data_IF_878088026197
#
_entry.id   IF_878088026197
#
_cell.length_a   1.000
_cell.length_b   1.000
_cell.length_c   1.000
_cell.angle_alpha   90.00
_cell.angle_beta   90.00
_cell.angle_gamma   90.00
#
_symmetry.space_group_name_H-M   'P 1'
#
loop_
_entity.id
_entity.type
_entity.pdbx_description
1 polymer ?
#
# COMPACT_ATOMS: atom_id res chain seq x y z
N UNK A 1 17.78 28.76 10.25
CA UNK A 1 16.99 29.60 10.78
C UNK A 1 15.85 29.03 10.60
N UNK A 2 15.26 28.55 11.76
CA UNK A 2 13.79 27.70 11.56
C UNK A 2 12.79 28.58 11.36
N UNK A 3 11.53 27.90 11.27
CA UNK A 3 10.38 28.78 11.28
C UNK A 3 9.98 28.62 12.21
N UNK A 4 10.22 28.44 13.49
CA UNK A 4 9.39 29.07 14.31
C UNK A 4 10.61 30.42 14.88
N UNK A 5 11.40 30.17 15.00
CA UNK A 5 12.15 31.98 15.12
C UNK A 5 12.11 32.49 14.11
N UNK A 6 11.60 32.85 13.02
CA UNK A 6 10.79 34.05 12.16
C UNK A 6 9.68 34.05 12.46
N UNK A 7 8.64 33.49 12.86
CA UNK A 7 7.47 33.76 13.36
C UNK A 7 7.29 34.48 14.58
N UNK A 8 8.33 34.22 15.46
CA UNK A 8 8.57 34.80 17.11
C UNK A 8 9.35 36.21 16.87
N UNK A 9 10.52 36.30 15.96
CA UNK A 9 10.55 37.88 15.23
C UNK A 9 10.12 38.31 14.79
N UNK A 10 9.57 38.07 13.53
CA UNK A 10 8.32 38.90 12.39
C UNK A 10 7.19 39.23 13.10
N UNK A 11 6.38 38.41 13.92
CA UNK A 11 5.42 38.81 14.36
C UNK A 11 4.90 38.59 15.87
N UNK A 12 6.21 38.55 16.74
CA UNK A 12 6.04 38.66 18.29
C UNK A 12 5.48 37.11 18.57
N UNK A 13 5.31 36.03 17.90
CA UNK A 13 4.18 35.02 18.43
C UNK A 13 5.28 33.59 18.86
N UNK A 14 5.13 33.13 19.89
CA UNK A 14 5.81 32.27 20.25
C UNK A 14 5.11 30.81 19.64
N UNK A 15 5.75 29.74 19.05
CA UNK A 15 5.30 28.93 18.39
C UNK A 15 5.55 27.45 19.58
N UNK A 16 4.48 27.05 20.01
CA UNK A 16 4.69 26.19 20.82
C UNK A 16 4.43 24.48 20.59
N UNK A 17 3.70 24.56 18.73
CA UNK A 17 3.61 23.57 18.20
C UNK A 17 3.71 23.56 16.56
N UNK A 18 4.98 22.37 16.37
CA UNK A 18 5.09 22.90 14.71
C UNK A 18 5.02 21.33 14.54
N UNK A 19 3.63 21.51 13.88
CA UNK A 19 3.45 20.30 13.08
C UNK A 19 4.29 19.61 11.98
N UNK A 20 4.58 18.67 11.65
CA UNK A 20 5.11 18.11 10.51
C UNK A 20 5.15 17.09 9.76
N UNK A 21 3.89 17.02 9.46
CA UNK A 21 3.09 15.97 8.71
C UNK A 21 3.91 16.00 7.61
N UNK A 22 3.57 14.10 6.96
CA UNK A 22 3.85 13.65 5.25
C UNK A 22 5.22 13.22 5.26
N UNK A 23 4.64 11.89 4.95
CA UNK A 23 6.05 10.67 5.01
C UNK A 23 6.86 10.60 6.26
N UNK A 24 5.90 10.80 7.24
CA UNK A 24 6.46 10.79 8.65
C UNK A 24 6.96 9.50 8.81
N UNK A 25 8.23 8.89 9.06
CA UNK A 25 8.73 7.53 9.52
C UNK A 25 9.79 7.68 10.64
N UNK A 26 10.45 6.73 10.67
CA UNK A 26 11.70 6.49 12.03
C UNK A 26 13.08 7.10 11.21
N UNK A 27 13.60 7.58 10.04
CA UNK A 27 14.72 8.26 9.41
C UNK A 27 13.64 9.67 9.52
N UNK A 28 12.59 10.00 9.37
CA UNK A 28 12.09 11.98 8.96
C UNK A 28 12.28 12.02 10.32
N UNK A 29 12.15 11.08 12.02
CA UNK A 29 11.75 11.92 12.96
C UNK A 29 13.53 12.48 13.41
N UNK A 30 14.42 12.51 12.86
CA UNK A 30 15.47 12.80 13.15
C UNK A 30 16.09 14.61 12.47
N UNK A 31 15.34 14.51 11.29
CA UNK A 31 15.22 14.90 10.46
C UNK A 31 14.15 16.58 10.96
N UNK A 32 13.04 16.06 11.37
CA UNK A 32 11.52 16.67 11.93
C UNK A 32 12.70 17.38 13.52
N UNK A 33 13.19 16.45 14.28
CA UNK A 33 13.63 17.18 15.48
C UNK A 33 14.64 18.31 15.33
N UNK A 34 15.85 18.09 14.15
CA UNK A 34 16.75 19.22 13.40
C UNK A 34 16.41 20.25 12.83
N UNK A 35 14.98 20.04 12.53
CA UNK A 35 14.34 21.57 12.42
C UNK A 35 13.33 21.87 12.86
N UNK A 36 13.48 21.83 14.38
CA UNK A 36 12.45 22.34 15.44
C UNK A 36 11.14 22.06 15.34
N UNK A 37 10.53 21.02 14.59
CA UNK A 37 9.77 20.44 14.48
C UNK A 37 9.28 19.54 15.67
N UNK A 38 7.90 19.57 16.46
CA UNK A 38 7.67 18.96 17.47
C UNK A 38 6.50 17.85 17.51
N UNK A 39 6.16 18.24 16.53
CA UNK A 39 5.01 17.08 15.89
C UNK A 39 5.54 16.20 14.73
N UNK A 40 5.17 15.27 14.52
CA UNK A 40 4.57 13.92 12.84
C UNK A 40 3.64 13.21 13.04
N UNK A 41 3.36 13.03 12.26
CA UNK A 41 1.67 12.16 11.89
C UNK A 41 2.31 10.92 11.06
N UNK A 42 2.85 9.53 11.85
CA UNK A 42 3.05 8.36 10.69
C UNK A 42 1.81 7.43 10.60
N UNK A 43 1.84 7.43 8.94
CA UNK A 43 0.76 6.51 8.79
C UNK A 43 1.31 5.62 7.85
N UNK A 44 1.73 5.57 6.77
CA UNK A 44 2.16 4.40 5.99
C UNK A 44 3.55 3.59 6.35
N UNK A 45 4.37 4.41 7.65
CA UNK A 45 5.06 4.15 8.25
C UNK A 45 4.86 2.74 9.13
N UNK A 46 3.76 2.70 9.95
CA UNK A 46 3.01 1.78 10.69
C UNK A 46 2.95 0.12 9.72
N UNK A 47 3.40 0.30 8.23
CA UNK A 47 2.50 -0.72 7.39
C UNK A 47 4.44 -0.79 6.45
N UNK A 48 5.14 0.22 6.93
CA UNK A 48 6.40 -0.15 6.44
C UNK A 48 5.98 0.09 4.44
N UNK A 49 5.11 1.27 4.46
CA UNK A 49 4.86 1.56 3.02
C UNK A 49 5.26 2.90 2.73
N UNK A 50 6.34 3.85 3.32
CA UNK A 50 6.94 5.07 2.72
C UNK A 50 7.78 5.03 1.50
N UNK A 51 8.18 5.71 1.07
CA UNK A 51 9.24 5.93 -0.06
C UNK A 51 10.63 5.21 0.14
N UNK A 52 10.85 5.23 1.89
CA UNK A 52 12.19 4.73 2.20
C UNK A 52 12.41 3.43 1.79
N UNK A 53 10.79 2.45 2.15
CA UNK A 53 11.19 0.78 2.22
C UNK A 53 11.62 0.73 0.26
N UNK A 54 11.58 1.57 -0.81
CA UNK A 54 11.93 1.43 -2.06
C UNK A 54 13.95 2.52 -2.16
N UNK A 55 13.70 3.52 -1.32
CA UNK A 55 15.23 4.47 -1.48
C UNK A 55 15.86 4.85 -0.58
N UNK A 56 15.38 3.98 0.63
CA UNK A 56 16.39 4.39 2.20
C UNK A 56 16.64 3.04 2.68
N UNK A 57 17.04 3.96 3.92
CA UNK A 57 16.99 2.52 5.23
C UNK A 57 15.96 2.08 6.21
N UNK A 58 14.92 2.89 6.04
CA UNK A 58 14.28 3.25 7.22
C UNK A 58 13.83 1.79 7.27
N UNK A 59 13.34 1.08 8.89
CA UNK A 59 13.05 0.07 9.81
C UNK A 59 11.64 -0.44 9.35
N UNK A 60 11.09 0.30 8.94
CA UNK A 60 9.74 -0.46 8.61
C UNK A 60 9.29 -1.59 7.57
N UNK A 61 8.58 -2.70 7.58
CA UNK A 61 8.85 -3.94 7.06
C UNK A 61 7.27 -3.90 6.54
N UNK A 62 7.69 -3.98 5.23
CA UNK A 62 6.02 -4.35 4.69
C UNK A 62 5.01 -5.32 5.38
N UNK A 63 3.55 -4.77 5.45
CA UNK A 63 3.07 -5.68 6.72
C UNK A 63 1.87 -5.65 6.26
N UNK A 64 1.40 -5.50 4.88
CA UNK A 64 0.35 -5.30 3.97
C UNK A 64 0.47 -5.61 2.41
N UNK A 65 -0.48 -6.80 2.29
CA UNK A 65 -0.95 -7.07 0.61
C UNK A 65 -1.82 -6.82 0.35
N UNK A 66 -2.57 -6.14 -1.03
CA UNK A 66 -4.28 -6.41 -1.46
C UNK A 66 -3.98 -7.89 -2.09
N UNK A 67 -4.99 -8.39 -1.61
CA UNK A 67 -5.72 -10.08 -2.39
C UNK A 67 -6.33 -9.62 -3.21
N UNK A 68 -6.66 -10.37 -4.26
CA UNK A 68 -8.08 -10.43 -5.08
C UNK A 68 -7.34 -11.83 -5.83
N UNK A 69 -8.85 -12.24 -6.51
CA UNK A 69 -9.33 -13.57 -7.07
C UNK A 69 -8.88 -12.84 -9.17
N UNK A 70 -9.07 -14.15 -9.56
CA UNK A 70 -8.60 -14.55 -10.93
C UNK A 70 -10.17 -14.57 -11.53
N UNK A 71 -10.79 -13.46 -11.86
CA UNK A 71 -12.52 -13.76 -12.09
C UNK A 71 -12.44 -14.71 -13.42
N UNK A 72 -11.99 -13.99 -14.98
CA UNK A 72 -12.20 -14.83 -15.96
C UNK A 72 -11.20 -14.45 -17.29
N UNK A 73 -10.70 -14.96 -18.03
CA UNK A 73 -9.82 -14.34 -19.17
C UNK A 73 -10.40 -14.01 -20.37
N UNK A 74 -10.49 -13.08 -20.79
CA UNK A 74 -10.83 -12.30 -21.89
C UNK A 74 -10.20 -11.65 -23.05
N UNK A 75 -9.71 -12.52 -24.64
CA UNK A 75 -8.89 -12.25 -25.28
C UNK A 75 -7.61 -12.68 -24.93
N UNK A 76 -6.44 -11.60 -24.86
CA UNK A 76 -5.07 -12.26 -24.68
C UNK A 76 -4.85 -11.90 -23.15
N UNK A 77 -5.99 -11.28 -22.15
CA UNK A 77 -5.53 -11.02 -21.06
C UNK A 77 -6.19 -11.61 -19.99
N UNK A 78 -5.75 -11.49 -19.06
CA UNK A 78 -6.81 -12.31 -17.52
C UNK A 78 -6.67 -11.19 -16.56
N UNK A 79 -8.39 -11.22 -16.38
CA UNK A 79 -8.86 -10.17 -15.21
C UNK A 79 -9.00 -10.46 -13.97
N UNK A 80 -8.48 -9.54 -12.74
CA UNK A 80 -8.28 -10.20 -11.55
C UNK A 80 -9.41 -8.80 -11.14
N UNK A 81 -10.71 -9.58 -9.95
CA UNK A 81 -11.68 -8.55 -9.51
C UNK A 81 -10.71 -7.36 -8.76
N UNK A 82 -11.36 -5.66 -9.05
CA UNK A 82 -10.79 -4.58 -8.40
C UNK A 82 -11.64 -4.44 -7.14
N UNK A 83 -11.75 -3.04 -7.27
CA UNK A 83 -12.43 -2.57 -6.07
C UNK A 83 -11.15 -2.04 -4.80
N UNK A 84 -10.36 -2.16 -5.24
CA UNK A 84 -9.32 -1.73 -3.49
C UNK A 84 -8.00 -1.49 -4.27
N UNK A 85 -7.61 -1.37 -5.67
CA UNK A 85 -7.08 -0.43 -6.27
C UNK A 85 -7.35 1.04 -5.95
N UNK A 86 -5.27 1.44 -5.70
CA UNK A 86 -5.55 3.03 -5.39
C UNK A 86 -4.47 3.69 -6.69
N UNK A 87 -4.93 4.72 -7.44
CA UNK A 87 -5.12 5.15 -8.74
C UNK A 87 -3.73 6.06 -8.47
N UNK A 88 -3.38 6.31 -7.36
CA UNK A 88 -2.82 7.94 -7.13
C UNK A 88 -0.99 7.97 -7.50
N UNK A 89 -0.22 6.27 -7.97
CA UNK A 89 1.04 6.64 -8.06
C UNK A 89 0.55 5.22 -9.43
N UNK A 90 0.71 5.52 -10.48
CA UNK A 90 0.65 4.78 -11.74
C UNK A 90 2.03 4.79 -12.40
N UNK A 91 3.17 5.66 -11.57
CA UNK A 91 4.08 6.18 -12.48
C UNK A 91 5.35 6.20 -12.47
N UNK A 92 6.26 6.14 -12.80
CA UNK A 92 7.52 5.63 -12.33
C UNK A 92 7.71 4.64 -11.33
N UNK A 93 9.11 4.57 -10.77
CA UNK A 93 9.07 3.56 -9.94
C UNK A 93 8.12 2.72 -8.48
N UNK A 94 7.34 3.63 -8.70
CA UNK A 94 5.86 3.44 -7.79
C UNK A 94 4.98 2.66 -8.59
N UNK A 95 5.16 2.49 -9.42
CA UNK A 95 4.05 1.38 -10.79
C UNK A 95 4.06 0.37 -10.28
N UNK A 96 2.79 -0.17 -10.10
CA UNK A 96 2.76 -1.71 -9.98
C UNK A 96 2.46 -2.00 -11.46
N UNK A 97 3.56 -3.15 -11.29
CA UNK A 97 3.57 -3.66 -13.09
C UNK A 97 3.30 -5.02 -12.95
N UNK A 98 3.27 -5.82 -11.37
CA UNK A 98 3.15 -7.12 -11.47
C UNK A 98 2.58 -7.38 -10.82
N UNK A 99 1.99 -9.10 -10.29
CA UNK A 99 0.90 -9.42 -9.41
C UNK A 99 1.86 -10.83 -9.25
N UNK A 100 1.80 -11.94 -8.26
CA UNK A 100 2.25 -13.10 -7.51
C UNK A 100 0.57 -13.82 -7.55
N UNK A 101 0.85 -14.75 -8.86
CA UNK A 101 -0.82 -15.44 -9.53
C UNK A 101 -0.48 -16.66 -8.94
N UNK A 102 -1.13 -17.53 -8.15
CA UNK A 102 -1.51 -19.00 -7.76
C UNK A 102 -2.98 -19.88 -7.63
N UNK A 103 -2.97 -20.67 -7.49
CA UNK A 103 -4.31 -21.60 -7.00
C UNK A 103 -3.34 -22.06 -5.25
N UNK A 104 -2.28 -22.37 -5.19
CA UNK A 104 -1.95 -23.00 -4.19
C UNK A 104 -0.99 -21.71 -3.68
N UNK A 105 0.15 -21.93 -2.18
CA UNK A 105 0.72 -21.16 -1.88
C UNK A 105 1.82 -21.12 -2.20
N UNK A 106 2.77 -22.62 -2.60
CA UNK A 106 4.10 -22.85 -3.50
C UNK A 106 3.85 -22.19 -4.67
N UNK A 107 2.86 -22.28 -5.56
CA UNK A 107 2.77 -21.70 -6.86
C UNK A 107 3.02 -20.31 -6.82
N UNK A 108 2.49 -19.60 -6.00
CA UNK A 108 2.24 -18.12 -5.84
C UNK A 108 3.30 -17.46 -5.76
N UNK A 109 4.43 -17.80 -5.15
CA UNK A 109 6.06 -17.16 -4.91
C UNK A 109 6.79 -17.22 -6.37
N UNK A 110 6.49 -18.22 -6.86
CA UNK A 110 7.23 -19.09 -8.70
C UNK A 110 6.28 -17.92 -9.54
N UNK A 111 5.60 -17.27 -9.68
CA UNK A 111 4.78 -16.84 -10.57
C UNK A 111 4.40 -15.42 -10.44
N UNK A 112 5.42 -14.72 -11.01
CA UNK A 112 5.07 -13.50 -10.95
C UNK A 112 4.93 -12.89 -12.54
N UNK A 113 3.55 -12.41 -12.60
CA UNK A 113 2.75 -11.93 -13.56
C UNK A 113 2.38 -10.87 -14.16
N UNK A 114 3.16 -10.09 -15.18
CA UNK A 114 2.55 -8.48 -15.72
C UNK A 114 1.78 -8.06 -15.42
N UNK A 115 1.24 -7.10 -15.16
CA UNK A 115 -0.45 -6.79 -15.05
C UNK A 115 -0.10 -4.97 -14.96
N UNK A 116 -1.68 -4.69 -15.27
CA UNK A 116 -1.98 -3.17 -15.75
C UNK A 116 -3.26 -3.00 -14.25
N UNK A 117 -2.96 -1.97 -13.55
CA UNK A 117 -3.84 -1.64 -12.55
C UNK A 117 -4.70 -0.33 -13.53
N UNK A 118 -6.05 -0.06 -12.75
CA UNK A 118 -6.75 0.68 -12.67
C UNK A 118 -6.18 2.24 -12.51
N UNK A 119 -6.04 3.26 -13.36
CA UNK A 119 -5.52 4.69 -13.16
C UNK A 119 -6.66 4.96 -13.32
N UNK A 120 -6.40 6.72 -13.32
CA UNK A 120 -7.76 7.55 -13.20
C UNK A 120 -8.77 7.57 -14.46
N UNK A 121 -8.50 6.72 -15.36
CA UNK A 121 -9.39 6.75 -16.41
C UNK A 121 -9.93 5.86 -16.22
N UNK A 122 -10.06 4.73 -15.73
CA UNK A 122 -11.62 3.94 -15.45
C UNK A 122 -11.91 3.27 -14.48
N UNK A 123 -12.99 2.64 -14.41
CA UNK A 123 -13.86 2.09 -13.02
C UNK A 123 -13.07 0.94 -12.40
N UNK A 124 -12.57 0.86 -11.48
CA UNK A 124 -11.48 -0.55 -10.88
C UNK A 124 -12.43 -1.70 -10.83
N UNK A 125 -13.27 -2.10 -11.77
CA UNK A 125 -14.05 -3.45 -11.89
C UNK A 125 -12.81 -4.35 -12.07
N UNK A 126 -12.29 -4.65 -12.55
CA UNK A 126 -10.70 -5.39 -12.71
C UNK A 126 -9.51 -4.35 -13.04
N UNK A 127 -8.52 -5.65 -12.49
CA UNK A 127 -7.20 -5.06 -13.12
C UNK A 127 -6.56 -6.54 -14.34
N UNK A 128 -5.98 -5.74 -15.13
CA UNK A 128 -5.47 -6.68 -15.77
C UNK A 128 -3.95 -7.43 -15.98
N UNK A 129 -4.15 -8.91 -16.01
CA UNK A 129 -2.72 -9.78 -15.73
C UNK A 129 -2.56 -10.44 -17.09
N UNK A 130 -0.72 -10.36 -18.15
CA UNK A 130 -0.47 -10.85 -19.01
C UNK A 130 0.53 -11.69 -19.00
N UNK A 131 -0.11 -13.45 -19.03
CA UNK A 131 0.73 -14.07 -18.36
C UNK A 131 1.48 -14.40 -19.56
N UNK A 132 2.90 -14.96 -19.42
CA UNK A 132 3.77 -15.01 -20.69
C UNK A 132 3.81 -16.79 -20.70
N UNK A 133 4.07 -16.91 -21.61
CA UNK A 133 4.34 -18.71 -22.44
C UNK A 133 4.96 -19.44 -21.14
N UNK A 134 3.90 -20.19 -20.36
CA UNK A 134 4.13 -20.88 -19.55
C UNK A 134 3.89 -20.61 -18.48
N UNK A 135 3.31 -19.73 -18.43
CA UNK A 135 2.26 -18.98 -17.16
C UNK A 135 1.39 -19.94 -17.08
N UNK A 136 0.77 -20.50 -15.54
CA UNK A 136 -0.65 -20.82 -15.41
C UNK A 136 -1.41 -19.97 -14.64
N UNK A 137 -2.31 -19.40 -15.44
CA UNK A 137 -3.34 -18.66 -14.41
C UNK A 137 -4.56 -18.81 -14.71
N UNK A 138 -5.47 -19.11 -13.38
CA UNK A 138 -6.77 -20.01 -14.31
C UNK A 138 -7.59 -18.89 -13.37
N UNK A 139 -8.91 -18.86 -13.43
CA UNK A 139 -10.27 -18.37 -12.82
C UNK A 139 -9.99 -19.36 -11.34
N UNK A 140 -10.33 -18.45 -10.52
CA UNK A 140 -9.96 -18.76 -8.92
C UNK A 140 -8.77 -18.73 -8.39
N UNK A 141 -7.67 -18.72 -9.28
CA UNK A 141 -6.62 -18.33 -8.70
C UNK A 141 -6.19 -17.21 -7.74
N UNK A 142 -5.34 -16.60 -6.61
CA UNK A 142 -5.35 -15.55 -6.24
C UNK A 142 -4.44 -15.08 -6.55
N UNK A 143 -4.42 -13.55 -6.56
CA UNK A 143 -3.01 -12.73 -6.84
C UNK A 143 -3.61 -11.87 -6.22
N UNK A 144 -1.97 -11.45 -5.55
CA UNK A 144 -1.68 -10.77 -5.16
C UNK A 144 -0.70 -9.44 -5.62
N UNK A 145 -0.76 -8.41 -5.30
CA UNK A 145 -0.42 -7.34 -5.30
C UNK A 145 0.21 -6.65 -4.43
N UNK A 146 1.40 -6.00 -4.23
CA UNK A 146 1.91 -5.06 -3.46
C UNK A 146 2.10 -3.33 -4.13
N UNK A 147 1.34 -2.74 -3.36
CA UNK A 147 1.37 -1.07 -3.64
C UNK A 147 0.89 -0.44 -2.14
N UNK A 148 1.38 1.11 -2.26
CA UNK A 148 0.67 1.99 -1.09
C UNK A 148 -0.46 1.82 -1.50
N UNK A 149 -1.55 1.57 -0.11
CA UNK A 149 -3.20 1.93 -0.47
C UNK A 149 -3.31 2.82 0.38
N UNK A 150 -4.63 3.77 -0.23
CA UNK A 150 -5.50 4.86 0.82
C UNK A 150 -6.76 4.01 0.64
N UNK A 151 -6.90 3.03 1.47
CA UNK A 151 -7.89 2.10 1.78
C UNK A 151 -9.44 2.47 1.65
N UNK A 152 -8.95 3.69 2.50
CA UNK A 152 -10.40 4.38 2.71
C UNK A 152 -11.11 5.35 1.42
N UNK A 153 -10.42 5.10 0.35
CA UNK A 153 -10.60 5.58 -0.56
C UNK A 153 -10.92 4.61 -1.91
N UNK A 154 -10.92 3.42 -1.68
CA UNK A 154 -11.27 2.33 -2.27
C UNK A 154 -12.90 1.94 -2.72
N UNK A 155 -13.49 1.52 -3.41
CA UNK A 155 -14.78 1.15 -3.27
C UNK A 155 -15.34 0.38 -2.47
N UNK A 156 -14.13 -0.97 -2.36
CA UNK A 156 -15.18 -2.16 -1.86
C UNK A 156 -13.93 -2.78 -1.58
N UNK A 157 -12.89 -2.78 -0.96
CA UNK A 157 -12.22 -3.76 -0.57
C UNK A 157 -12.42 -3.71 1.05
N UNK A 158 -11.89 -4.67 1.69
CA UNK A 158 -12.06 -5.30 2.95
C UNK A 158 -10.55 -5.28 3.55
N UNK A 159 -10.26 -5.07 4.67
CA UNK A 159 -9.49 -4.88 5.23
C UNK A 159 -9.31 -6.21 6.44
N UNK A 160 -8.58 -7.43 6.48
CA UNK A 160 -8.27 -8.40 7.26
C UNK A 160 -7.24 -8.38 7.96
N UNK A 161 -7.28 -7.80 9.44
CA UNK A 161 -6.02 -7.95 10.76
C UNK A 161 -6.04 -9.35 10.58
N UNK A 162 -4.61 -9.82 10.24
CA UNK A 162 -3.57 -11.04 10.84
C UNK A 162 -2.92 -11.18 11.60
N UNK A 163 -2.96 -12.24 12.69
CA UNK A 163 -2.24 -11.88 13.60
C UNK A 163 -1.21 -13.29 13.51
N UNK A 164 0.11 -13.15 14.11
CA UNK A 164 0.54 -14.73 14.35
C UNK A 164 2.05 -15.07 12.81
N UNK A 165 1.64 -14.46 12.13
CA UNK A 165 2.74 -14.48 11.06
C UNK A 165 3.99 -14.92 11.36
N UNK A 166 4.56 -13.99 12.28
CA UNK A 166 6.13 -14.10 12.45
C UNK A 166 6.58 -15.40 13.35
N UNK A 167 5.18 -16.20 13.96
CA UNK A 167 4.92 -17.27 14.77
C UNK A 167 4.85 -18.58 13.91
N UNK A 168 4.60 -18.60 12.68
CA UNK A 168 3.85 -19.34 11.64
C UNK A 168 2.66 -19.99 12.14
N UNK A 169 2.02 -18.93 12.72
CA UNK A 169 0.38 -19.74 12.93
C UNK A 169 -0.35 -18.09 12.44
N UNK A 170 -0.64 -17.83 11.11
CA UNK A 170 -1.18 -16.98 10.92
C UNK A 170 -3.08 -17.00 10.82
N UNK A 171 -3.53 -16.21 11.69
CA UNK A 171 -5.30 -16.10 12.12
C UNK A 171 -5.76 -14.75 11.73
N UNK A 172 -6.78 -14.90 11.07
CA UNK A 172 -7.88 -14.01 10.38
C UNK A 172 -8.09 -13.47 12.07
N UNK A 173 -8.34 -12.05 12.33
CA UNK A 173 -8.95 -11.86 13.61
C UNK A 173 -10.21 -11.01 13.36
N UNK A 174 -10.03 -10.20 12.66
CA UNK A 174 -11.22 -9.38 12.19
C UNK A 174 -11.09 -8.93 10.72
N UNK A 175 -12.53 -8.55 10.04
CA UNK A 175 -12.60 -8.02 9.23
C UNK A 175 -13.43 -7.07 9.18
N UNK A 176 -12.13 -5.86 8.05
CA UNK A 176 -13.53 -4.17 8.09
C UNK A 176 -13.67 -4.05 6.93
N UNK A 177 -14.92 -3.52 6.89
CA UNK A 177 -14.64 -2.58 5.61
C UNK A 177 -13.71 -1.41 5.61
N UNK A 178 -14.12 -0.55 4.57
CA UNK A 178 -13.13 0.70 3.47
C UNK A 178 -13.23 1.89 5.17
N UNK A 179 -14.30 1.87 5.84
CA UNK A 179 -14.75 2.93 6.61
C UNK A 179 -14.59 2.61 7.96
N UNK A 180 -13.75 1.09 8.40
CA UNK A 180 -13.69 0.88 9.43
C UNK A 180 -14.55 -0.22 9.98
N UNK A 181 -15.70 -0.18 9.46
CA UNK A 181 -16.61 -1.27 9.99
C UNK A 181 -16.81 -2.76 10.25
N UNK A 182 -16.60 -2.91 11.61
CA UNK A 182 -16.72 -4.87 11.54
C UNK A 182 -17.20 -5.39 10.58
N UNK A 183 -17.09 -6.13 9.59
CA UNK A 183 -17.95 -6.91 8.67
C UNK A 183 -17.93 -8.81 9.49
N UNK A 184 -16.34 -9.00 10.20
CA UNK A 184 -16.27 -10.70 10.50
C UNK A 184 -15.51 -10.48 11.87
#
# INVERSE_FOLDING_TARGET
MGAARRVQEDLGVEMTQINCPGNSSCASMDLIAAHDGTDAEPGSAFWGMTPQQLFGDDLGRPGQVYLTEVSHRARDRVMVIGGGFYPARQDGPWAVSAALVGGQPDSLAGNCVPAEIPGARWIDYYAWLYPDAGQSVRPGDSAIFFFRPQVFNSRSAHVAAIEGVQQGRPTVVSVHDKANRRIR
#
